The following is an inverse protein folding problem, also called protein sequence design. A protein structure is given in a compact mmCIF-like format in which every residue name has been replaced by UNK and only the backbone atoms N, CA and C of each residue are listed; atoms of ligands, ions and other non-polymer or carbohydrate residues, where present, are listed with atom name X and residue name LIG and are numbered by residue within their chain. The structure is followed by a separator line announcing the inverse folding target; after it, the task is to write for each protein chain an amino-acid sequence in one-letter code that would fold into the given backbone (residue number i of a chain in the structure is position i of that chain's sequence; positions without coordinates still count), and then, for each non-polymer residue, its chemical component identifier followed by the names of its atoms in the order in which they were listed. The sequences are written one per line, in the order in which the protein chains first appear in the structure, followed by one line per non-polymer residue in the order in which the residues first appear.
data_IF_837757060276
#
_entry.id   IF_837757060276
#
_cell.length_a   1.000
_cell.length_b   1.000
_cell.length_c   1.000
_cell.angle_alpha   90.00
_cell.angle_beta   90.00
_cell.angle_gamma   90.00
#
_symmetry.space_group_name_H-M   'P 1'
#
loop_
_entity.id
_entity.type
_entity.pdbx_description
1 polymer ?
#
# COMPACT_ATOMS: atom_id res chain seq x y z
N UNK A 1 -22.16 -8.11 -2.52
CA UNK A 1 -21.93 -8.55 -3.86
C UNK A 1 -20.66 -8.98 -4.14
N UNK A 2 -20.40 -10.54 -4.48
CA UNK A 2 -19.56 -11.26 -4.80
C UNK A 2 -18.85 -10.65 -6.36
N UNK A 3 -17.52 -10.83 -6.51
CA UNK A 3 -16.82 -10.03 -8.00
C UNK A 3 -16.09 -11.02 -8.30
N UNK A 4 -16.00 -11.44 -9.52
CA UNK A 4 -15.06 -12.39 -9.90
C UNK A 4 -13.68 -11.54 -10.43
N UNK A 5 -12.51 -12.17 -9.74
CA UNK A 5 -11.18 -11.43 -9.83
C UNK A 5 -10.31 -13.08 -10.68
N UNK A 6 -10.24 -12.33 -11.89
CA UNK A 6 -9.18 -13.52 -12.53
C UNK A 6 -7.54 -13.68 -12.24
N UNK A 7 -7.24 -14.17 -12.47
CA UNK A 7 -5.96 -15.12 -11.33
C UNK A 7 -5.14 -15.91 -12.53
N UNK A 8 -4.19 -15.96 -12.97
CA UNK A 8 -2.96 -17.28 -13.73
C UNK A 8 -3.10 -18.28 -12.08
N UNK A 9 -3.02 -19.79 -12.36
CA UNK A 9 -2.98 -20.85 -11.80
C UNK A 9 -1.66 -20.24 -10.53
N UNK A 10 -0.83 -19.93 -11.21
CA UNK A 10 0.53 -19.82 -10.06
C UNK A 10 0.16 -18.96 -8.80
N UNK A 11 -0.69 -17.69 -9.38
CA UNK A 11 -0.84 -16.80 -8.52
C UNK A 11 -1.94 -17.47 -7.36
N UNK A 12 -2.88 -18.61 -7.71
CA UNK A 12 -3.77 -18.69 -7.17
C UNK A 12 -3.25 -19.90 -6.00
N UNK A 13 -2.53 -20.18 -6.57
CA UNK A 13 -1.40 -21.35 -5.78
C UNK A 13 -0.85 -20.79 -5.11
N UNK A 14 -0.44 -19.36 -4.75
CA UNK A 14 0.67 -18.96 -4.08
C UNK A 14 0.09 -18.24 -3.39
N UNK A 15 -1.22 -17.94 -3.47
CA UNK A 15 -2.31 -17.33 -2.28
C UNK A 15 -3.10 -18.77 -1.66
N UNK A 16 -3.34 -19.67 -2.30
CA UNK A 16 -3.72 -20.61 -1.49
C UNK A 16 -2.81 -21.17 -0.06
N UNK A 17 -1.85 -21.21 -0.36
CA UNK A 17 -0.39 -21.42 0.94
C UNK A 17 -0.57 -20.54 2.10
N UNK A 18 -0.91 -19.28 1.80
CA UNK A 18 -1.36 -18.55 3.01
C UNK A 18 -2.89 -18.55 3.94
N UNK A 19 -3.76 -19.81 3.74
CA UNK A 19 -4.92 -19.85 4.28
C UNK A 19 -4.68 -21.51 5.12
N UNK A 20 -5.33 -21.67 5.85
CA UNK A 20 -5.65 -22.86 6.28
C UNK A 20 -6.83 -23.92 5.66
N UNK A 21 -7.09 -25.20 6.10
CA UNK A 21 -8.50 -25.91 5.10
C UNK A 21 -9.64 -24.88 5.58
N UNK A 22 -9.61 -24.46 6.41
CA UNK A 22 -11.25 -23.53 6.94
C UNK A 22 -10.95 -21.84 6.72
N UNK A 23 -10.39 -21.63 5.86
CA UNK A 23 -10.35 -20.36 5.45
C UNK A 23 -10.45 -19.74 4.16
N UNK A 24 -11.62 -19.25 3.76
CA UNK A 24 -11.32 -19.18 2.16
C UNK A 24 -10.63 -17.80 1.71
N UNK A 25 -10.54 -17.86 0.00
CA UNK A 25 -9.88 -17.09 -0.35
C UNK A 25 -10.32 -15.75 -0.28
N UNK A 26 -11.61 -15.44 0.02
CA UNK A 26 -11.80 -13.87 0.35
C UNK A 26 -11.70 -13.62 1.67
N UNK A 27 -11.26 -14.23 2.82
CA UNK A 27 -10.36 -13.93 3.95
C UNK A 27 -8.81 -14.32 4.00
N UNK A 28 -8.10 -14.86 3.16
CA UNK A 28 -6.82 -14.83 2.95
C UNK A 28 -6.45 -13.55 2.03
N UNK A 29 -7.18 -13.03 0.63
CA UNK A 29 -7.34 -12.05 0.50
C UNK A 29 -7.24 -10.78 1.33
N UNK A 30 -7.96 -10.49 2.28
CA UNK A 30 -8.61 -9.78 3.22
C UNK A 30 -7.57 -9.24 4.34
N UNK A 31 -6.75 -10.58 4.26
CA UNK A 31 -5.44 -10.42 6.17
C UNK A 31 -4.36 -10.54 5.18
N UNK A 32 -3.76 -10.56 3.79
CA UNK A 32 -3.19 -10.34 2.28
C UNK A 32 -3.36 -8.66 2.41
N UNK A 33 -4.33 -7.94 2.48
CA UNK A 33 -4.74 -6.95 2.47
C UNK A 33 -4.29 -6.14 3.93
N UNK A 34 -4.54 -6.57 4.60
CA UNK A 34 -4.37 -5.46 5.98
C UNK A 34 -3.13 -5.52 6.64
N UNK A 35 -2.08 -6.62 5.70
CA UNK A 35 -0.50 -6.53 5.74
C UNK A 35 -0.09 -5.46 5.03
N UNK A 36 -0.27 -5.57 3.99
CA UNK A 36 -0.17 -4.56 3.05
C UNK A 36 -0.21 -3.66 3.32
N UNK A 37 -1.17 -2.72 3.72
CA UNK A 37 -1.76 -1.53 4.47
C UNK A 37 -0.47 -1.38 5.12
N UNK A 38 0.00 -1.85 6.42
CA UNK A 38 0.53 -1.98 7.04
C UNK A 38 1.96 -1.66 6.86
N UNK A 39 2.48 -2.61 5.94
CA UNK A 39 3.76 -2.28 5.16
C UNK A 39 4.12 -1.05 4.12
N UNK A 40 2.66 -0.78 3.80
CA UNK A 40 2.77 0.63 3.09
C UNK A 40 2.72 1.76 4.15
N UNK A 41 2.70 1.95 5.42
CA UNK A 41 2.78 2.86 6.47
C UNK A 41 4.18 2.93 6.46
N UNK A 42 4.53 1.81 7.00
CA UNK A 42 5.75 1.30 7.93
C UNK A 42 6.59 1.84 6.55
N UNK A 43 6.72 1.35 5.42
CA UNK A 43 7.56 2.12 4.19
C UNK A 43 7.46 3.83 4.54
N UNK A 44 6.10 4.54 4.40
CA UNK A 44 6.05 5.95 4.46
C UNK A 44 7.27 6.23 5.32
N UNK A 45 6.46 6.18 6.71
CA UNK A 45 7.17 6.56 8.00
C UNK A 45 9.25 6.03 8.51
N UNK A 46 8.71 5.00 7.80
CA UNK A 46 10.31 4.65 7.95
C UNK A 46 11.35 4.94 6.50
N UNK A 47 10.52 5.25 6.21
CA UNK A 47 11.80 5.85 4.74
C UNK A 47 12.76 6.04 4.93
N UNK A 48 13.73 6.06 4.78
CA UNK A 48 15.03 6.51 4.61
C UNK A 48 15.67 7.98 3.66
N UNK A 49 14.46 8.39 3.44
CA UNK A 49 13.98 9.83 2.89
C UNK A 49 14.75 10.65 4.12
N UNK A 50 15.35 11.72 3.41
CA UNK A 50 15.72 12.76 4.16
C UNK A 50 14.96 14.10 4.50
N UNK A 51 14.04 14.10 5.92
CA UNK A 51 13.16 14.87 6.16
C UNK A 51 14.38 16.14 5.45
N UNK A 52 13.44 17.08 4.98
CA UNK A 52 13.60 18.59 5.27
C UNK A 52 12.96 19.46 6.06
N UNK A 53 13.71 20.54 6.90
CA UNK A 53 12.74 21.76 7.80
C UNK A 53 11.51 22.23 7.41
N UNK A 54 10.84 22.68 7.89
CA UNK A 54 9.28 23.28 7.58
C UNK A 54 9.91 24.37 6.77
N UNK A 55 10.74 25.35 7.08
CA UNK A 55 10.88 26.52 6.39
C UNK A 55 11.10 26.35 5.53
N UNK A 56 12.03 25.17 4.53
CA UNK A 56 12.69 24.80 3.68
C UNK A 56 11.63 24.31 2.51
N UNK A 57 10.68 23.52 3.22
CA UNK A 57 9.47 23.47 2.67
C UNK A 57 8.60 24.08 2.01
N UNK A 58 8.28 25.15 2.80
CA UNK A 58 7.35 26.04 2.22
C UNK A 58 8.07 26.66 1.41
N UNK A 59 9.23 27.26 1.53
CA UNK A 59 9.85 28.02 0.34
C UNK A 59 9.92 27.09 -1.10
N UNK A 60 10.19 25.96 -1.10
CA UNK A 60 10.15 24.96 -2.13
C UNK A 60 8.18 25.00 -2.58
N UNK A 61 7.63 24.74 -1.99
CA UNK A 61 5.95 25.09 -2.57
C UNK A 61 5.50 26.00 -2.98
N UNK A 62 6.13 27.46 -1.98
CA UNK A 62 5.89 28.84 -3.03
C UNK A 62 6.55 29.00 -4.01
N UNK A 63 7.93 28.23 -4.24
CA UNK A 63 8.82 28.18 -5.81
C UNK A 63 8.07 27.59 -6.77
N UNK A 64 7.48 26.02 -6.84
CA UNK A 64 6.56 25.35 -7.45
C UNK A 64 5.30 26.03 -7.86
N UNK A 65 4.46 26.34 -6.92
CA UNK A 65 3.42 26.95 -7.22
C UNK A 65 3.37 28.54 -6.69
N UNK A 66 3.64 28.71 -7.79
CA UNK A 66 3.58 30.51 -7.35
C UNK A 66 2.22 30.71 -7.74
N UNK A 67 1.81 31.70 -6.37
CA UNK A 67 0.06 32.37 -6.64
C UNK A 67 -0.07 33.07 -8.19
N UNK A 68 -0.65 32.59 -9.12
CA UNK A 68 -1.07 33.42 -10.17
C UNK A 68 -1.22 34.93 -9.43
N UNK A 69 -1.11 36.26 -10.01
CA UNK A 69 -1.60 37.40 -10.08
C UNK A 69 -2.50 37.30 -10.03
#
# INVERSE_FOLDING_TARGET
MSTTIQLDKKTKELISTFGTKEDTYDDIIKRIYKLAVKEQLREFLMSSKEYIPIDKAIKEAEKRWPKSK
#
